data_IF_781664205568
#
_entry.id   IF_781664205568
#
_cell.length_a   1.000
_cell.length_b   1.000
_cell.length_c   1.000
_cell.angle_alpha   90.00
_cell.angle_beta   90.00
_cell.angle_gamma   90.00
#
_symmetry.space_group_name_H-M   'P 1'
#
loop_
_entity.id
_entity.type
_entity.pdbx_description
1 polymer ?
#
# COMPACT_ATOMS: atom_id res chain seq x y z
N UNK A 1 34.12 -20.63 30.06
CA UNK A 1 33.42 -19.72 28.95
C UNK A 1 32.68 -18.34 29.51
N UNK A 2 33.09 -17.22 28.99
CA UNK A 2 32.00 -16.24 29.38
C UNK A 2 31.71 -15.85 27.72
N UNK A 3 29.87 -15.93 27.89
CA UNK A 3 29.35 -16.13 26.58
C UNK A 3 29.45 -14.83 25.94
N UNK A 4 30.28 -14.50 25.37
CA UNK A 4 30.08 -12.95 24.85
C UNK A 4 28.67 -13.03 24.33
N UNK A 5 27.64 -11.42 24.34
CA UNK A 5 26.66 -11.35 23.46
C UNK A 5 26.74 -11.22 21.97
N UNK A 6 26.02 -11.69 21.12
CA UNK A 6 26.05 -11.36 19.90
C UNK A 6 25.56 -10.27 19.62
N UNK A 7 26.19 -9.32 18.70
CA UNK A 7 25.75 -8.41 18.30
C UNK A 7 24.14 -7.87 17.94
N UNK A 8 23.30 -7.27 18.35
CA UNK A 8 21.91 -6.92 18.29
C UNK A 8 22.01 -6.52 16.87
N UNK A 9 21.47 -7.67 16.26
CA UNK A 9 20.14 -7.34 14.89
C UNK A 9 19.38 -5.95 14.98
N UNK A 10 19.95 -5.28 14.31
CA UNK A 10 18.90 -4.21 13.89
C UNK A 10 18.17 -4.34 13.01
N UNK A 11 16.59 -4.07 13.48
CA UNK A 11 15.65 -4.42 12.68
C UNK A 11 15.18 -2.85 12.09
N UNK A 12 15.03 -3.24 10.79
CA UNK A 12 14.84 -1.19 10.13
C UNK A 12 13.43 -0.87 10.74
N UNK A 13 13.24 0.60 10.99
CA UNK A 13 11.74 0.96 12.09
C UNK A 13 10.92 0.61 11.18
N UNK A 14 9.56 0.67 11.14
CA UNK A 14 8.58 0.75 10.36
C UNK A 14 8.28 2.57 9.41
N UNK A 15 8.42 2.27 8.32
CA UNK A 15 8.13 3.89 7.66
C UNK A 15 6.59 3.94 7.64
N UNK A 16 5.83 2.78 7.36
CA UNK A 16 4.25 2.90 7.18
C UNK A 16 3.11 2.65 8.06
N UNK A 17 2.17 3.02 8.21
CA UNK A 17 1.17 2.66 9.12
C UNK A 17 -0.30 1.95 8.39
N UNK A 18 -0.80 1.53 8.89
CA UNK A 18 -2.53 1.19 8.08
C UNK A 18 -3.73 0.46 9.00
N UNK A 19 -4.52 1.08 9.51
CA UNK A 19 -5.74 0.87 10.20
C UNK A 19 -6.42 -0.37 9.91
N UNK A 20 -6.29 -1.51 10.57
CA UNK A 20 -6.89 -2.73 10.82
C UNK A 20 -7.97 -2.36 11.58
N UNK A 21 -9.58 -3.43 11.00
CA UNK A 21 -10.83 -2.75 11.76
C UNK A 21 -11.46 -3.74 11.67
N UNK A 22 -12.25 -4.11 12.50
CA UNK A 22 -13.49 -5.30 12.14
C UNK A 22 -14.13 -5.16 10.77
N UNK A 23 -14.70 -5.94 9.65
CA UNK A 23 -15.59 -5.42 8.98
C UNK A 23 -17.24 -4.77 9.25
N UNK A 24 -17.27 -4.05 8.89
CA UNK A 24 -19.08 -3.18 9.60
C UNK A 24 -19.68 -2.66 8.50
N UNK A 25 -19.68 -3.84 7.06
CA UNK A 25 -20.19 -3.66 6.26
C UNK A 25 -21.62 -4.76 6.02
N UNK A 26 -22.71 -4.01 5.42
CA UNK A 26 -23.67 -5.31 5.12
C UNK A 26 -23.29 -6.25 5.01
N UNK A 27 -22.30 -6.63 4.73
CA UNK A 27 -21.54 -8.53 4.29
C UNK A 27 -20.66 -8.62 5.53
N UNK A 28 -21.12 -8.29 6.64
CA UNK A 28 -20.42 -9.11 8.11
C UNK A 28 -20.77 -10.09 8.33
N UNK A 29 -19.50 -11.27 8.42
CA UNK A 29 -19.81 -12.55 8.82
C UNK A 29 -19.79 -13.45 7.58
N UNK A 30 -20.47 -12.91 6.47
CA UNK A 30 -20.55 -14.08 5.38
C UNK A 30 -19.16 -15.04 4.59
N UNK A 31 -18.16 -14.25 4.91
CA UNK A 31 -16.89 -14.60 3.95
C UNK A 31 -16.08 -15.56 5.31
N UNK A 32 -16.00 -14.80 6.60
CA UNK A 32 -15.13 -14.84 7.57
C UNK A 32 -15.51 -15.99 8.65
N UNK A 33 -14.50 -16.42 9.38
CA UNK A 33 -14.97 -17.33 10.81
C UNK A 33 -14.37 -15.88 11.95
N UNK A 34 -13.35 -15.75 11.72
CA UNK A 34 -12.94 -14.39 13.05
C UNK A 34 -13.34 -12.87 12.48
N UNK A 35 -14.18 -12.88 13.08
CA UNK A 35 -15.15 -11.20 12.97
C UNK A 35 -15.04 -10.24 14.13
N UNK A 36 -14.35 -10.60 15.19
CA UNK A 36 -14.57 -9.67 16.32
C UNK A 36 -12.99 -8.99 16.44
N UNK A 37 -13.37 -8.05 17.55
CA UNK A 37 -12.27 -7.12 17.71
C UNK A 37 -10.93 -7.95 18.28
N UNK A 38 -11.52 -8.62 19.32
CA UNK A 38 -11.04 -9.35 20.27
C UNK A 38 -10.06 -10.70 18.91
N UNK A 39 -10.67 -11.10 18.02
CA UNK A 39 -10.03 -12.32 17.49
C UNK A 39 -8.43 -11.25 16.53
N UNK A 40 -9.33 -10.11 15.88
CA UNK A 40 -8.37 -9.17 15.33
C UNK A 40 -7.08 -9.06 16.11
N UNK A 41 -7.20 -8.24 17.43
CA UNK A 41 -6.26 -8.03 18.45
C UNK A 41 -5.16 -9.28 18.74
N UNK A 42 -6.10 -10.31 19.19
CA UNK A 42 -5.18 -11.59 19.19
C UNK A 42 -4.12 -12.05 18.38
N UNK A 43 -4.74 -11.91 17.09
CA UNK A 43 -3.73 -12.39 16.10
C UNK A 43 -2.64 -11.33 15.86
N UNK A 44 -3.01 -10.06 15.49
CA UNK A 44 -1.84 -9.04 15.68
C UNK A 44 -1.02 -8.74 16.35
N UNK A 45 -1.55 -9.18 17.66
CA UNK A 45 -0.30 -9.59 18.85
C UNK A 45 0.43 -10.36 18.80
N UNK A 46 0.20 -11.64 18.05
CA UNK A 46 1.16 -12.67 17.92
C UNK A 46 1.92 -12.45 16.73
N UNK A 47 1.36 -11.84 16.02
CA UNK A 47 2.50 -11.16 14.75
C UNK A 47 3.47 -10.57 14.75
N UNK A 48 3.25 -9.99 16.61
CA UNK A 48 4.73 -8.87 17.01
C UNK A 48 5.27 -9.68 17.52
N UNK A 49 4.84 -10.88 18.44
CA UNK A 49 5.81 -11.66 18.92
C UNK A 49 6.93 -12.83 17.54
N UNK A 50 6.22 -12.80 16.37
CA UNK A 50 6.94 -13.46 15.55
C UNK A 50 8.19 -12.42 14.39
N UNK A 51 7.46 -11.17 14.31
CA UNK A 51 7.96 -10.41 13.28
C UNK A 51 8.17 -9.22 14.24
N UNK A 52 9.34 -8.99 14.41
CA UNK A 52 9.97 -7.45 15.62
C UNK A 52 9.86 -6.50 14.26
N UNK A 53 9.76 -6.45 12.82
CA UNK A 53 9.45 -5.54 12.03
C UNK A 53 7.69 -5.08 12.40
N UNK A 54 6.80 -5.73 12.40
CA UNK A 54 5.58 -4.85 13.01
C UNK A 54 5.38 -4.02 14.36
N UNK A 55 4.72 -3.11 14.41
CA UNK A 55 4.14 -2.46 15.78
C UNK A 55 2.76 -2.09 15.40
N UNK A 56 2.18 -2.78 16.57
CA UNK A 56 0.18 -3.30 16.85
C UNK A 56 0.29 -1.81 17.87
N UNK A 57 -0.62 -0.56 17.73
CA UNK A 57 -0.95 0.30 18.74
C UNK A 57 -2.25 0.53 18.90
N UNK A 58 -2.85 0.83 19.68
CA UNK A 58 -4.33 1.35 19.96
C UNK A 58 -5.05 2.39 18.58
N UNK A 59 -6.23 2.17 18.43
CA UNK A 59 -7.07 3.55 17.97
C UNK A 59 -7.42 4.19 18.66
N UNK A 60 -8.40 5.44 18.35
CA UNK A 60 -9.35 6.05 18.84
C UNK A 60 -10.45 5.07 18.76
N UNK A 61 -10.92 4.01 18.26
CA UNK A 61 -11.64 3.48 18.13
C UNK A 61 -11.44 1.70 19.04
N UNK A 62 -11.99 1.39 19.58
CA UNK A 62 -11.87 0.13 20.45
C UNK A 62 -11.97 -1.58 19.17
N UNK A 63 -12.53 -0.96 18.28
CA UNK A 63 -12.67 -1.91 16.71
C UNK A 63 -11.63 -2.15 15.93
N UNK A 64 -10.90 -1.25 16.15
CA UNK A 64 -9.78 -0.90 15.09
C UNK A 64 -8.20 -0.81 15.89
N UNK A 65 -7.52 -1.28 15.07
CA UNK A 65 -6.12 -1.08 15.51
C UNK A 65 -5.01 -0.07 14.58
N UNK A 66 -3.97 -0.14 14.81
CA UNK A 66 -3.15 0.99 14.27
C UNK A 66 -1.69 0.12 13.94
N UNK A 67 -1.52 -0.28 12.94
CA UNK A 67 -0.76 -1.27 12.36
C UNK A 67 0.46 -0.74 11.36
N UNK A 68 1.73 -1.20 11.97
CA UNK A 68 3.08 -0.58 11.84
C UNK A 68 3.63 -1.57 10.67
N UNK A 69 4.29 -1.14 9.70
CA UNK A 69 5.10 -1.69 8.80
C UNK A 69 6.05 -1.30 8.16
N UNK A 70 7.32 -2.12 7.71
CA UNK A 70 8.22 -1.66 6.84
C UNK A 70 7.56 -0.75 5.66
N UNK A 71 6.84 -1.53 5.14
CA UNK A 71 6.26 -1.70 3.91
C UNK A 71 5.13 -1.41 3.26
N UNK A 72 4.18 -0.95 1.70
CA UNK A 72 3.00 -1.51 1.73
C UNK A 72 2.79 -3.01 1.44
N UNK A 73 4.28 -3.64 1.20
CA UNK A 73 4.21 -5.07 0.39
C UNK A 73 3.70 -5.91 1.80
N UNK A 74 5.04 -5.35 2.95
CA UNK A 74 4.64 -6.12 4.18
C UNK A 74 3.26 -6.07 4.76
N UNK A 75 2.43 -5.32 5.13
CA UNK A 75 1.29 -5.01 5.88
C UNK A 75 0.41 -5.83 4.45
N UNK A 76 0.77 -5.90 3.17
CA UNK A 76 -0.38 -6.44 2.26
C UNK A 76 0.01 -8.30 2.52
N UNK A 77 1.11 -8.68 2.44
CA UNK A 77 1.22 -9.94 2.74
C UNK A 77 0.78 -10.59 4.40
N UNK A 78 0.66 -9.51 5.03
CA UNK A 78 -0.16 -9.60 6.62
C UNK A 78 -1.70 -9.92 6.27
N UNK A 79 -1.90 -8.63 5.30
CA UNK A 79 -3.98 -9.02 5.41
C UNK A 79 -3.68 -10.40 4.08
N UNK A 80 -2.91 -10.36 3.48
CA UNK A 80 -3.33 -11.86 2.49
C UNK A 80 -3.41 -12.66 3.57
N UNK A 81 -2.29 -13.14 4.30
CA UNK A 81 -2.19 -14.04 5.43
C UNK A 81 -3.14 -14.24 6.44
N UNK A 82 -3.60 -13.13 6.64
CA UNK A 82 -5.15 -13.46 7.52
C UNK A 82 -6.26 -13.39 6.96
N UNK A 83 -6.81 -12.97 5.90
CA UNK A 83 -7.47 -13.39 5.06
C UNK A 83 -7.66 -14.67 4.71
N UNK A 84 -6.70 -15.75 4.27
CA UNK A 84 -6.58 -17.07 4.19
C UNK A 84 -6.27 -18.10 5.76
N UNK A 85 -6.40 -17.07 6.75
CA UNK A 85 -6.44 -17.70 7.61
C UNK A 85 -7.96 -17.79 8.69
N UNK A 86 -8.75 -17.08 7.46
CA UNK A 86 -10.32 -16.77 7.88
C UNK A 86 -10.78 -15.62 8.60
N UNK A 87 -9.88 -14.91 8.58
CA UNK A 87 -10.11 -13.54 8.82
C UNK A 87 -10.97 -12.53 8.28
N UNK A 88 -11.96 -12.03 8.65
CA UNK A 88 -12.95 -11.17 8.37
C UNK A 88 -12.42 -9.60 9.00
N UNK A 89 -12.06 -8.50 7.80
CA UNK A 89 -11.41 -7.59 8.48
C UNK A 89 -11.09 -6.06 7.23
N UNK A 90 -11.36 -5.01 7.80
CA UNK A 90 -11.37 -3.71 6.81
C UNK A 90 -10.22 -3.57 7.10
N UNK A 91 -9.24 -2.32 6.25
CA UNK A 91 -8.02 -2.15 6.05
C UNK A 91 -8.47 -0.91 5.97
N UNK A 92 -7.71 0.38 6.21
CA UNK A 92 -7.97 1.80 6.38
C UNK A 92 -6.19 1.93 4.84
N UNK A 93 -6.37 3.28 4.45
CA UNK A 93 -5.60 3.61 3.38
C UNK A 93 -4.14 3.57 4.02
N UNK A 94 -2.66 3.07 3.69
CA UNK A 94 -1.75 3.01 4.11
C UNK A 94 -0.73 4.53 4.04
N UNK A 95 -0.73 4.84 5.36
CA UNK A 95 -0.26 6.32 5.65
C UNK A 95 1.65 6.10 6.11
N UNK A 96 2.28 7.14 5.24
CA UNK A 96 3.70 7.04 6.17
C UNK A 96 4.21 7.37 7.35
N UNK A 97 4.82 7.56 7.95
CA UNK A 97 4.90 7.78 9.18
C UNK A 97 5.99 8.74 9.25
N UNK A 98 5.42 10.22 9.63
CA UNK A 98 5.91 11.59 9.33
C UNK A 98 6.61 11.63 11.22
N UNK A 99 8.04 11.88 11.17
CA UNK A 99 8.60 12.60 12.00
C UNK A 99 9.31 13.55 12.07
N UNK A 100 9.07 13.95 13.47
CA UNK A 100 9.80 15.56 14.00
C UNK A 100 11.24 15.49 13.60
N UNK A 101 12.34 15.50 12.54
CA UNK A 101 13.91 14.96 12.80
C UNK A 101 14.55 16.96 13.13
N UNK A 102 14.94 17.00 13.64
CA UNK A 102 15.87 18.63 14.41
C UNK A 102 15.08 20.03 14.27
N UNK A 103 13.60 19.22 14.85
CA UNK A 103 12.47 20.55 14.52
C UNK A 103 11.94 20.16 13.26
N UNK A 104 12.04 19.94 12.36
CA UNK A 104 12.06 19.67 11.17
C UNK A 104 10.72 18.64 10.64
N UNK A 105 9.82 19.00 9.96
CA UNK A 105 8.70 17.82 10.00
C UNK A 105 9.34 17.08 8.65
N UNK A 106 9.77 15.49 8.87
CA UNK A 106 10.31 14.71 7.88
C UNK A 106 9.21 13.84 7.71
N UNK A 107 9.57 13.01 6.32
CA UNK A 107 9.12 11.97 6.10
C UNK A 107 10.06 10.79 5.24
N UNK A 108 9.52 9.49 5.47
CA UNK A 108 10.71 8.19 5.19
C UNK A 108 10.69 8.42 3.38
N UNK A 109 12.11 8.59 2.73
CA UNK A 109 12.59 8.20 1.64
C UNK A 109 13.07 7.23 1.24
N UNK A 110 12.93 6.68 -0.09
CA UNK A 110 13.26 5.33 -0.56
C UNK A 110 14.42 5.65 -1.86
N UNK A 111 15.56 4.84 -2.06
CA UNK A 111 15.99 4.30 -3.26
C UNK A 111 15.09 3.56 -3.96
N UNK A 112 14.92 4.49 -5.23
CA UNK A 112 13.88 3.43 -6.15
C UNK A 112 14.90 3.39 -7.61
N UNK A 113 14.64 1.84 -7.75
CA UNK A 113 15.62 1.61 -8.90
C UNK A 113 15.08 0.95 -10.16
N UNK A 114 14.58 1.57 -11.25
CA UNK A 114 14.31 1.70 -12.40
C UNK A 114 14.96 0.87 -14.00
N UNK A 115 14.73 -0.51 -14.19
CA UNK A 115 15.13 -0.86 -15.32
C UNK A 115 14.49 -0.97 -16.74
N UNK A 116 14.09 -0.36 -17.79
CA UNK A 116 13.22 -0.40 -18.80
C UNK A 116 13.87 -0.12 -19.94
N UNK A 117 13.31 -0.46 -21.57
CA UNK A 117 13.38 0.03 -22.44
C UNK A 117 13.52 1.33 -22.46
N UNK A 118 14.64 1.54 -23.87
CA UNK A 118 14.76 3.28 -23.84
C UNK A 118 13.75 3.82 -24.11
N UNK A 119 12.68 3.04 -24.82
CA UNK A 119 11.76 4.07 -25.12
C UNK A 119 10.78 4.38 -24.56
N UNK A 120 10.60 3.86 -23.52
CA UNK A 120 9.73 4.31 -22.05
C UNK A 120 10.41 5.49 -20.97
N UNK A 121 11.55 5.15 -21.18
CA UNK A 121 12.57 5.93 -20.48
C UNK A 121 11.63 7.13 -19.44
N UNK A 122 11.29 8.32 -20.71
CA UNK A 122 10.41 9.00 -20.41
C UNK A 122 9.38 9.29 -20.07
N UNK A 123 8.30 8.10 -19.98
CA UNK A 123 7.32 8.01 -19.44
C UNK A 123 7.37 7.62 -18.04
N UNK A 124 8.74 7.10 -17.94
CA UNK A 124 9.22 6.48 -16.31
C UNK A 124 9.20 8.03 -15.69
N UNK A 125 10.38 8.47 -15.93
CA UNK A 125 11.23 9.83 -15.69
C UNK A 125 9.37 10.13 -15.04
N UNK A 126 8.75 10.76 -16.00
CA UNK A 126 7.33 11.58 -15.83
C UNK A 126 6.50 11.45 -14.41
N UNK A 127 6.62 10.36 -14.94
CA UNK A 127 5.67 9.13 -13.34
C UNK A 127 6.43 9.28 -12.13
N UNK A 128 7.53 9.52 -11.86
CA UNK A 128 8.36 9.60 -10.25
C UNK A 128 8.37 10.92 -10.51
N UNK A 129 8.84 11.79 -11.53
CA UNK A 129 8.61 13.41 -10.96
C UNK A 129 7.24 13.79 -10.45
N UNK A 130 5.88 13.31 -11.30
CA UNK A 130 4.58 13.67 -10.62
C UNK A 130 4.89 12.95 -9.55
N UNK A 131 5.18 11.90 -8.41
CA UNK A 131 5.14 11.37 -6.94
C UNK A 131 6.68 12.09 -6.55
N UNK A 132 6.65 13.25 -7.25
CA UNK A 132 7.92 13.86 -5.86
C UNK A 132 9.29 13.19 -5.84
N UNK A 133 9.84 12.48 -7.07
CA UNK A 133 11.02 11.90 -6.68
C UNK A 133 11.71 12.47 -8.02
N UNK A 134 13.20 12.38 -7.58
CA UNK A 134 14.56 13.06 -7.66
C UNK A 134 15.62 12.31 -8.62
N UNK A 135 15.56 12.24 -9.89
CA UNK A 135 16.44 10.97 -10.17
C UNK A 135 17.65 11.93 -9.81
N UNK A 136 18.76 10.95 -9.91
CA UNK A 136 20.44 10.51 -9.53
C UNK A 136 21.00 10.20 -10.68
N UNK A 137 20.39 8.80 -11.53
CA UNK A 137 21.09 8.24 -12.37
C UNK A 137 20.57 7.90 -13.32
N UNK A 138 21.21 8.13 -14.52
CA UNK A 138 20.24 7.68 -15.68
C UNK A 138 21.61 7.02 -16.64
N UNK A 139 22.02 5.66 -16.82
CA UNK A 139 22.65 5.12 -17.74
C UNK A 139 21.77 4.05 -18.59
N UNK A 140 22.53 3.98 -19.88
CA UNK A 140 22.29 3.14 -21.06
C UNK A 140 23.17 1.63 -20.75
N UNK A 141 22.23 1.07 -20.56
CA UNK A 141 22.54 -0.16 -20.98
C UNK A 141 22.39 -1.25 -22.35
N UNK A 142 22.89 -1.09 -23.45
CA UNK A 142 22.16 -1.66 -24.31
C UNK A 142 20.93 -0.90 -25.25
N UNK A 143 19.92 -1.47 -25.11
CA UNK A 143 18.23 -1.27 -25.25
C UNK A 143 17.65 -0.85 -24.15
N UNK A 144 18.19 -0.76 -23.28
CA UNK A 144 17.71 -0.61 -21.64
C UNK A 144 18.40 0.40 -21.63
N UNK A 145 17.48 1.41 -20.18
CA UNK A 145 17.41 2.93 -19.13
C UNK A 145 17.94 1.67 -18.02
N UNK A 146 18.88 2.05 -17.23
CA UNK A 146 18.80 1.90 -15.87
C UNK A 146 18.63 3.18 -15.02
N UNK A 147 17.76 3.44 -14.34
CA UNK A 147 17.22 4.89 -13.43
C UNK A 147 17.48 4.91 -12.35
N UNK A 148 18.41 5.79 -11.51
CA UNK A 148 17.69 5.57 -10.06
C UNK A 148 17.43 7.08 -9.19
N UNK A 149 16.47 6.96 -8.72
CA UNK A 149 15.68 8.07 -7.67
C UNK A 149 15.84 8.06 -6.70
N UNK A 150 15.70 8.92 -5.74
CA UNK A 150 15.05 9.56 -4.87
C UNK A 150 13.59 9.96 -4.70
N UNK A 151 12.99 9.53 -3.56
CA UNK A 151 11.47 9.42 -3.84
C UNK A 151 10.76 9.31 -2.65
N UNK A 152 10.17 10.06 -2.01
CA UNK A 152 9.53 9.81 -0.81
C UNK A 152 8.50 8.80 -0.64
N UNK A 153 8.49 8.04 0.42
CA UNK A 153 7.67 6.14 0.29
C UNK A 153 6.61 6.19 0.22
N UNK A 154 5.56 7.39 0.14
CA UNK A 154 4.67 7.91 -0.04
C UNK A 154 4.17 8.28 -1.55
N UNK A 155 4.91 8.29 -2.76
CA UNK A 155 5.04 8.39 -3.88
C UNK A 155 5.38 6.54 -4.58
N UNK A 156 5.38 5.80 -3.24
CA UNK A 156 5.72 4.80 -3.81
C UNK A 156 3.81 3.84 -4.01
N UNK A 157 3.28 4.80 -3.22
CA UNK A 157 1.88 4.07 -3.36
C UNK A 157 1.45 4.12 -4.83
N UNK A 158 0.79 3.09 -5.17
CA UNK A 158 0.26 2.78 -6.40
C UNK A 158 1.14 3.20 -7.49
N UNK A 159 2.44 3.37 -7.80
CA UNK A 159 3.53 3.65 -8.37
C UNK A 159 3.89 2.30 -9.45
N UNK A 160 4.30 1.71 -8.61
CA UNK A 160 4.17 -0.03 -9.89
C UNK A 160 3.17 -0.42 -10.53
N UNK A 161 1.85 -0.46 -10.54
CA UNK A 161 0.62 -0.33 -11.62
C UNK A 161 0.60 0.10 -12.06
N UNK A 162 1.03 1.21 -12.01
CA UNK A 162 0.94 2.71 -12.79
C UNK A 162 2.34 2.75 -13.93
N UNK A 163 3.05 2.00 -13.53
CA UNK A 163 4.31 1.90 -14.01
C UNK A 163 4.46 0.61 -15.31
N UNK A 164 3.71 -0.37 -14.96
CA UNK A 164 3.56 -1.42 -15.84
C UNK A 164 2.02 -1.20 -16.61
N UNK A 165 1.34 -0.19 -16.21
CA UNK A 165 0.72 0.40 -17.55
C UNK A 165 0.87 1.02 -18.47
N UNK A 166 2.02 1.44 -18.15
CA UNK A 166 2.86 2.82 -18.83
C UNK A 166 4.06 2.11 -19.82
N UNK A 167 4.73 1.31 -19.49
CA UNK A 167 5.72 0.79 -20.12
C UNK A 167 5.40 -0.82 -20.32
N UNK A 168 4.44 -1.18 -20.82
CA UNK A 168 3.45 -2.33 -21.56
C UNK A 168 4.02 -3.56 -20.60
N UNK A 169 4.16 -3.54 -19.16
CA UNK A 169 4.79 -4.65 -18.44
C UNK A 169 6.31 -5.03 -18.04
N UNK A 170 7.05 -4.41 -19.03
CA UNK A 170 8.55 -4.23 -19.60
C UNK A 170 9.53 -3.57 -17.82
N UNK A 171 8.87 -2.62 -17.18
CA UNK A 171 9.96 -2.24 -16.67
C UNK A 171 10.04 -3.26 -15.32
N UNK A 172 11.06 -3.29 -14.92
CA UNK A 172 11.68 -3.69 -13.36
C UNK A 172 11.96 -3.14 -12.50
N UNK A 173 11.36 -2.86 -10.83
CA UNK A 173 10.78 -2.15 -10.42
C UNK A 173 11.68 -2.54 -9.07
N UNK A 174 12.80 -1.89 -8.53
CA UNK A 174 12.57 -2.28 -6.95
C UNK A 174 12.93 -1.07 -6.59
N UNK A 175 13.01 -1.37 -5.26
CA UNK A 175 13.18 0.31 -4.05
C UNK A 175 13.90 -0.55 -2.76
N UNK A 176 14.41 0.41 -2.19
CA UNK A 176 14.80 0.22 -0.49
C UNK A 176 14.89 1.81 0.00
N UNK A 177 14.20 1.81 1.63
CA UNK A 177 14.59 2.80 2.96
C UNK A 177 16.01 3.29 2.29
N UNK A 178 15.98 4.63 2.60
CA UNK A 178 17.44 5.55 2.48
C UNK A 178 17.44 6.10 3.75
N UNK A 179 16.67 7.04 3.75
CA UNK A 179 16.38 7.91 5.13
C UNK A 179 15.08 8.61 5.69
N UNK A 180 15.23 9.39 6.93
CA UNK A 180 14.25 10.38 6.91
C UNK A 180 14.75 11.93 6.57
N UNK A 181 13.89 12.56 5.61
CA UNK A 181 14.11 13.70 4.75
C UNK A 181 12.92 14.62 5.27
N UNK A 182 13.09 16.05 4.79
CA UNK A 182 11.82 16.97 5.24
C UNK A 182 10.89 16.84 4.16
N UNK A 183 9.81 17.09 4.62
CA UNK A 183 8.45 17.11 3.79
C UNK A 183 8.45 17.82 2.39
N UNK A 184 8.01 16.87 1.48
CA UNK A 184 8.42 17.59 0.00
C UNK A 184 6.62 18.03 -0.45
N UNK A 185 6.11 18.69 0.37
CA UNK A 185 4.81 19.23 -0.06
C UNK A 185 3.67 18.02 -0.31
N UNK A 186 2.19 18.74 -0.75
CA UNK A 186 1.67 17.38 -1.10
C UNK A 186 1.76 17.11 -2.55
N UNK A 187 1.53 15.83 -2.79
CA UNK A 187 1.32 15.04 -3.76
C UNK A 187 0.25 14.62 -4.51
N UNK A 188 0.03 15.19 -5.83
CA UNK A 188 -1.31 15.16 -6.65
C UNK A 188 -1.86 13.95 -6.11
N UNK A 189 -2.89 13.88 -5.81
CA UNK A 189 -4.15 12.39 -5.69
C UNK A 189 -4.48 12.08 -7.11
N UNK A 190 -5.29 11.14 -6.96
CA UNK A 190 -6.48 10.79 -8.25
C UNK A 190 -7.86 12.03 -8.28
N UNK A 191 -7.66 12.33 -9.67
CA UNK A 191 -8.55 13.49 -9.67
C UNK A 191 -10.35 13.17 -9.92
N UNK A 192 -10.22 11.52 -10.44
CA UNK A 192 -11.35 11.08 -10.89
C UNK A 192 -11.65 10.37 -9.73
N UNK A 193 -13.79 10.47 -10.26
CA UNK A 193 -14.49 10.23 -8.81
C UNK A 193 -14.47 8.57 -9.09
N UNK A 194 -15.36 7.89 -8.49
CA UNK A 194 -15.38 6.40 -7.98
C UNK A 194 -17.07 5.95 -8.45
N UNK A 195 -17.41 5.03 -9.30
CA UNK A 195 -18.79 4.21 -8.92
C UNK A 195 -19.16 3.94 -8.24
N UNK A 196 -20.65 4.25 -7.39
CA UNK A 196 -20.93 3.49 -5.94
C UNK A 196 -22.28 3.23 -6.53
N UNK A 197 -22.46 1.89 -5.86
CA UNK A 197 -23.93 1.33 -6.16
C UNK A 197 -24.98 2.11 -5.69
N UNK A 198 -26.13 2.20 -6.36
CA UNK A 198 -27.14 2.67 -5.53
C UNK A 198 -27.87 1.97 -4.85
N UNK A 199 -27.92 1.00 -4.69
CA UNK A 199 -29.21 0.09 -4.08
C UNK A 199 -28.44 -1.39 -3.76
N UNK A 200 -29.05 -1.79 -2.49
CA UNK A 200 -28.38 -3.31 -1.96
C UNK A 200 -29.06 -3.79 -3.04
N UNK A 201 -28.35 -4.99 -4.25
CA UNK A 201 -29.31 -5.80 -4.48
C UNK A 201 -27.51 -6.53 -5.88
N UNK A 202 -28.06 -7.57 -6.33
CA UNK A 202 -27.52 -8.18 -7.55
C UNK A 202 -26.74 -7.34 -8.38
N UNK A 203 -25.76 -6.94 -9.24
CA UNK A 203 -25.27 -6.32 -10.02
C UNK A 203 -25.64 -7.04 -11.75
N UNK A 204 -26.16 -6.09 -12.63
CA UNK A 204 -26.60 -6.78 -14.35
C UNK A 204 -25.76 -6.75 -14.92
N UNK A 205 -25.47 -7.09 -16.15
CA UNK A 205 -24.94 -7.48 -17.46
C UNK A 205 -25.15 -6.10 -17.74
N UNK A 206 -26.11 -5.52 -17.93
CA UNK A 206 -27.18 -4.51 -18.56
C UNK A 206 -26.62 -3.19 -17.92
N UNK A 207 -26.40 -3.19 -16.71
CA UNK A 207 -25.99 -2.38 -15.95
C UNK A 207 -24.64 -2.01 -16.00
N UNK A 208 -23.46 -2.64 -16.13
CA UNK A 208 -22.36 -3.11 -15.84
C UNK A 208 -21.89 -2.13 -17.75
N UNK A 209 -22.78 -2.69 -18.65
CA UNK A 209 -22.43 -3.11 -19.90
C UNK A 209 -23.02 -1.10 -20.37
N UNK A 210 -23.81 -0.98 -19.79
CA UNK A 210 -24.09 0.83 -19.80
C UNK A 210 -22.94 1.82 -19.57
N UNK A 211 -22.45 1.46 -18.12
CA UNK A 211 -21.46 2.27 -17.89
C UNK A 211 -19.98 1.92 -17.89
N UNK A 212 -19.58 1.53 -18.41
CA UNK A 212 -18.15 0.44 -18.93
C UNK A 212 -17.62 2.14 -19.30
N UNK A 213 -18.29 2.53 -20.01
CA UNK A 213 -17.36 3.71 -20.35
C UNK A 213 -16.84 4.93 -19.55
N UNK A 214 -17.81 5.03 -18.14
CA UNK A 214 -17.57 6.17 -17.55
C UNK A 214 -16.53 5.42 -16.47
N UNK A 215 -15.93 4.52 -16.31
CA UNK A 215 -14.73 3.70 -15.29
C UNK A 215 -14.66 2.28 -15.53
N UNK A 216 -13.43 1.84 -14.68
CA UNK A 216 -13.43 0.12 -14.23
C UNK A 216 -14.47 -0.25 -13.14
N UNK A 217 -14.95 -1.19 -13.56
CA UNK A 217 -15.73 -2.10 -12.49
C UNK A 217 -14.96 -3.00 -11.88
N UNK A 218 -15.33 -3.30 -10.65
CA UNK A 218 -14.23 -3.91 -9.40
C UNK A 218 -15.22 -5.68 -9.14
N UNK A 219 -16.74 -5.28 -9.47
CA UNK A 219 -17.58 -6.03 -9.59
C UNK A 219 -18.43 -6.94 -11.02
N UNK A 220 -18.55 -8.13 -10.78
CA UNK A 220 -18.97 -8.84 -11.73
C UNK A 220 -20.19 -9.10 -12.12
N UNK A 221 -21.04 -9.23 -12.90
CA UNK A 221 -22.80 -9.54 -13.68
C UNK A 221 -22.55 -10.87 -12.17
N UNK A 222 -24.09 -10.06 -11.58
CA UNK A 222 -24.50 -11.12 -10.49
C UNK A 222 -24.49 -11.17 -9.17
N UNK A 223 -23.15 -10.48 -8.85
CA UNK A 223 -22.65 -10.32 -7.36
C UNK A 223 -23.39 -9.68 -6.51
N UNK A 224 -23.08 -9.58 -5.16
CA UNK A 224 -24.09 -8.84 -4.31
C UNK A 224 -23.20 -7.70 -3.98
N UNK A 225 -24.04 -6.51 -3.99
CA UNK A 225 -23.56 -5.10 -3.97
C UNK A 225 -24.51 -4.37 -2.85
N UNK A 226 -23.94 -3.59 -1.96
CA UNK A 226 -24.60 -2.81 -1.12
C UNK A 226 -24.55 -1.30 -1.38
N UNK A 227 -25.78 -0.92 -0.66
CA UNK A 227 -25.63 1.19 -1.40
C UNK A 227 -24.33 1.77 -0.68
N UNK A 228 -23.88 2.30 -1.21
CA UNK A 228 -22.86 3.04 -1.22
C UNK A 228 -21.39 2.35 -1.48
N UNK A 229 -21.54 1.14 -1.53
CA UNK A 229 -19.89 0.19 -2.02
C UNK A 229 -19.36 0.47 -3.84
N UNK A 230 -18.50 0.73 -3.76
CA UNK A 230 -17.15 1.05 -4.62
C UNK A 230 -17.83 -0.22 -5.92
N UNK A 231 -17.86 0.12 -6.91
CA UNK A 231 -18.63 -1.02 -7.79
C UNK A 231 -17.29 -0.87 -9.03
#
# INVERSE_FOLDING_TARGET
>A
DNPEALPVISVDEPTMSMLFSINNSPFFGKEGKFVTSRHLRDRLMKETEKNLAFRVEDSDSADSLLVFGRGILHLGILIETMRREGFELTVGQPTVIVKQVDGVKSEPYEILVVDVPTEFSGRVIDLVTQKKGEMHVMESKGEMQHLEFEIPSRGLIGLRSNMLTNTAGEAVMAHRFSEYKPWKGPIPGRSNGVLLSKTTEKTTAYSIDKLQDRGRFFVDPGEEVYTGQIS
#
